data_IF_840193841299
#
_entry.id   IF_840193841299
#
_cell.length_a   1.000
_cell.length_b   1.000
_cell.length_c   1.000
_cell.angle_alpha   90.00
_cell.angle_beta   90.00
_cell.angle_gamma   90.00
#
_symmetry.space_group_name_H-M   'P 1'
#
loop_
_entity.id
_entity.type
_entity.pdbx_description
1 polymer ?
#
# COMPACT_ATOMS: atom_id res chain seq x y z
N UNK A 1 8.88 -6.82 -9.75
CA UNK A 1 8.68 -5.50 -10.74
C UNK A 1 7.91 -6.14 -11.87
N UNK A 2 6.80 -5.94 -11.61
CA UNK A 2 5.18 -7.11 -12.55
C UNK A 2 4.56 -6.13 -13.54
N UNK A 3 5.04 -4.27 -14.05
CA UNK A 3 3.93 -4.20 -14.57
C UNK A 3 4.65 -3.15 -15.93
N UNK A 4 5.87 -3.25 -16.17
CA UNK A 4 6.89 -2.22 -16.75
C UNK A 4 6.80 -1.34 -16.62
N UNK A 5 6.17 -0.33 -14.92
CA UNK A 5 6.62 0.47 -14.20
C UNK A 5 7.76 0.38 -13.35
N UNK A 6 8.65 1.23 -12.96
CA UNK A 6 9.50 1.81 -12.20
C UNK A 6 8.72 2.48 -11.23
N UNK A 7 8.70 2.08 -10.01
CA UNK A 7 7.98 2.48 -8.70
C UNK A 7 9.32 3.41 -7.65
N UNK A 8 9.24 4.84 -7.05
CA UNK A 8 10.45 5.54 -6.87
C UNK A 8 9.68 5.64 -5.84
N UNK A 9 9.76 5.62 -3.84
CA UNK A 9 9.11 6.07 -3.33
C UNK A 9 10.30 7.61 -2.60
N UNK A 10 9.43 8.25 -1.83
CA UNK A 10 10.11 9.72 -1.26
C UNK A 10 11.05 9.31 -0.14
N UNK A 11 10.53 7.93 0.62
CA UNK A 11 11.39 7.22 1.63
C UNK A 11 10.22 5.72 2.24
N UNK A 12 11.91 5.15 2.44
CA UNK A 12 11.09 3.74 2.45
C UNK A 12 10.61 3.30 3.79
N UNK A 13 11.39 4.60 5.28
CA UNK A 13 10.99 4.01 6.12
C UNK A 13 10.63 5.69 6.90
N UNK A 14 10.24 5.23 8.42
CA UNK A 14 9.57 6.78 9.19
C UNK A 14 10.63 7.49 9.26
N UNK A 15 11.01 8.46 8.52
CA UNK A 15 11.85 9.66 8.11
C UNK A 15 11.26 10.27 7.73
N UNK A 16 11.57 12.06 8.47
CA UNK A 16 11.06 12.96 7.90
C UNK A 16 12.27 13.74 6.58
N UNK A 17 11.41 14.12 5.34
CA UNK A 17 11.65 14.29 4.72
C UNK A 17 10.84 16.05 3.98
N UNK A 18 11.83 17.14 4.28
CA UNK A 18 11.62 18.53 3.71
C UNK A 18 10.58 18.15 2.48
N UNK A 19 9.38 18.92 2.39
CA UNK A 19 8.39 19.21 1.25
C UNK A 19 8.89 19.57 -0.19
N UNK A 20 10.18 20.76 -0.19
CA UNK A 20 10.90 20.69 -1.27
C UNK A 20 12.04 19.79 -1.63
N UNK A 21 12.68 18.94 -0.82
CA UNK A 21 13.39 17.28 -1.27
C UNK A 21 12.14 16.81 -2.02
N UNK A 22 11.22 16.40 -1.64
CA UNK A 22 10.34 15.22 -2.15
C UNK A 22 10.16 15.17 -3.63
N UNK A 23 9.34 17.09 -3.70
CA UNK A 23 9.16 17.22 -5.36
C UNK A 23 10.40 16.98 -6.20
N UNK A 24 11.52 17.41 -5.92
CA UNK A 24 13.06 17.60 -5.71
C UNK A 24 13.12 15.94 -6.33
N UNK A 25 13.09 15.33 -5.82
CA UNK A 25 13.36 13.88 -6.04
C UNK A 25 12.69 13.60 -6.99
N UNK A 26 11.28 13.18 -7.09
CA UNK A 26 10.42 13.54 -8.76
C UNK A 26 10.75 14.08 -9.95
N UNK A 27 11.10 15.18 -9.53
CA UNK A 27 11.80 16.22 -10.85
C UNK A 27 12.89 15.98 -11.26
N UNK A 28 14.19 15.71 -10.54
CA UNK A 28 14.95 15.39 -11.04
C UNK A 28 15.51 13.72 -11.80
N UNK A 29 14.57 12.99 -10.82
CA UNK A 29 14.15 11.32 -11.84
C UNK A 29 13.03 11.35 -13.34
N UNK A 30 13.03 12.66 -13.42
CA UNK A 30 11.92 12.95 -14.68
C UNK A 30 10.80 11.74 -14.67
N UNK A 31 10.44 11.49 -13.60
CA UNK A 31 8.91 11.07 -13.54
C UNK A 31 7.76 11.10 -14.13
N UNK A 32 6.94 10.52 -14.65
CA UNK A 32 5.71 10.50 -15.43
C UNK A 32 4.66 11.20 -14.71
N UNK A 33 4.60 10.83 -13.14
CA UNK A 33 3.68 10.86 -12.54
C UNK A 33 4.17 10.83 -11.00
N UNK A 34 3.35 11.55 -9.95
CA UNK A 34 4.05 12.09 -8.26
C UNK A 34 2.39 11.69 -7.90
N UNK A 35 2.58 11.14 -6.71
CA UNK A 35 0.85 10.53 -6.29
C UNK A 35 1.62 11.12 -4.66
N UNK A 36 1.19 11.63 -4.29
CA UNK A 36 1.44 11.86 -2.09
C UNK A 36 0.51 11.27 -1.56
N UNK A 37 0.45 10.34 -0.96
CA UNK A 37 -0.16 9.58 0.27
C UNK A 37 -0.34 9.85 1.43
N UNK A 38 -1.97 10.86 1.50
CA UNK A 38 -2.22 11.35 3.22
C UNK A 38 -3.11 10.44 3.78
N UNK A 39 -3.12 10.78 5.31
CA UNK A 39 -4.28 10.72 5.76
C UNK A 39 -4.78 12.36 5.96
N UNK A 40 -6.24 12.54 6.13
CA UNK A 40 -6.74 14.14 6.60
C UNK A 40 -6.88 13.93 8.37
N UNK A 41 -6.76 15.35 8.76
CA UNK A 41 -7.54 16.05 10.45
C UNK A 41 -8.07 17.00 10.03
N UNK A 42 -9.23 16.99 11.08
CA UNK A 42 -10.59 17.97 11.08
C UNK A 42 -10.85 17.58 11.47
N UNK A 43 -11.68 17.08 11.71
CA UNK A 43 -12.89 16.28 12.37
C UNK A 43 -14.01 16.17 11.46
N UNK A 44 -15.06 16.43 11.79
CA UNK A 44 -16.64 15.98 10.71
C UNK A 44 -16.60 14.58 10.18
N UNK A 45 -17.41 14.25 9.36
CA UNK A 45 -17.47 12.64 9.46
C UNK A 45 -16.42 11.90 8.43
N UNK A 46 -15.34 12.37 7.96
CA UNK A 46 -14.39 12.17 7.72
C UNK A 46 -14.51 11.85 6.56
N UNK A 47 -13.89 10.30 5.50
CA UNK A 47 -14.13 10.34 3.86
C UNK A 47 -13.14 10.36 3.22
N UNK A 48 -13.09 9.91 2.05
CA UNK A 48 -11.78 10.12 0.74
C UNK A 48 -12.36 11.50 -0.51
N UNK A 49 -11.04 12.16 -0.68
CA UNK A 49 -10.76 13.30 -1.16
C UNK A 49 -9.44 13.15 -2.23
N UNK A 50 -9.59 14.20 -3.11
CA UNK A 50 -7.86 14.01 -3.88
C UNK A 50 -8.15 15.61 -4.54
N UNK A 51 -6.85 16.00 -4.31
CA UNK A 51 -6.17 17.06 -4.61
C UNK A 51 -5.49 17.22 -6.22
N UNK A 52 -5.93 18.35 -6.80
CA UNK A 52 -4.62 18.35 -8.09
C UNK A 52 -4.69 19.91 -8.04
N UNK A 53 -3.55 20.48 -8.55
CA UNK A 53 -2.97 22.18 -8.51
C UNK A 53 -4.22 22.47 -8.97
N UNK A 54 -4.28 23.97 -8.54
CA UNK A 54 -5.54 24.85 -9.08
C UNK A 54 -5.53 25.32 -10.71
N UNK A 55 -3.94 25.20 -11.43
CA UNK A 55 -3.62 25.63 -12.89
C UNK A 55 -3.37 23.91 -13.32
N UNK A 56 -3.67 22.81 -12.80
CA UNK A 56 -3.08 21.60 -13.24
C UNK A 56 -3.12 21.55 -14.85
N UNK A 57 -2.35 20.88 -15.13
CA UNK A 57 -2.32 20.28 -16.73
C UNK A 57 -3.71 19.28 -17.20
N UNK A 58 -3.91 19.36 -18.65
CA UNK A 58 -4.99 17.95 -18.33
C UNK A 58 -4.35 16.44 -17.99
N UNK A 59 -3.29 16.17 -17.85
CA UNK A 59 -3.16 14.79 -17.52
C UNK A 59 -3.09 14.58 -16.18
N UNK A 60 -2.82 15.68 -15.08
CA UNK A 60 -2.89 16.04 -13.80
C UNK A 60 -4.36 15.55 -13.79
N UNK A 61 -5.28 16.09 -14.13
CA UNK A 61 -6.91 15.97 -14.32
C UNK A 61 -7.11 14.76 -14.25
N UNK A 62 -6.89 14.39 -15.30
CA UNK A 62 -6.94 12.67 -15.81
C UNK A 62 -6.30 12.14 -14.65
N UNK A 63 -5.23 12.04 -14.22
CA UNK A 63 -4.41 10.92 -13.12
C UNK A 63 -5.52 11.10 -12.00
N UNK A 64 -5.93 12.77 -12.11
CA UNK A 64 -7.01 12.75 -10.29
C UNK A 64 -8.15 12.10 -10.47
N UNK A 65 -8.89 12.52 -11.81
CA UNK A 65 -9.96 11.25 -11.83
C UNK A 65 -10.44 9.74 -12.25
N UNK A 66 -9.14 9.44 -12.84
CA UNK A 66 -8.57 7.96 -12.72
C UNK A 66 -8.55 7.62 -11.24
N UNK A 67 -7.50 7.84 -10.12
CA UNK A 67 -7.26 7.86 -9.19
C UNK A 67 -8.81 8.01 -7.96
N UNK A 68 -9.26 8.97 -8.60
CA UNK A 68 -10.15 9.21 -7.64
C UNK A 68 -11.07 8.49 -7.52
N UNK A 69 -11.94 7.89 -8.88
CA UNK A 69 -12.79 6.68 -9.07
C UNK A 69 -12.57 5.69 -8.62
N UNK A 70 -10.90 5.17 -9.62
CA UNK A 70 -10.94 4.10 -8.70
C UNK A 70 -10.59 3.54 -7.06
N UNK A 71 -10.39 4.64 -6.59
CA UNK A 71 -10.45 4.73 -4.97
C UNK A 71 -11.63 4.44 -4.24
N UNK A 72 -12.62 5.26 -5.23
CA UNK A 72 -13.74 5.48 -4.37
C UNK A 72 -14.53 4.08 -4.89
N UNK A 73 -14.44 3.34 -6.13
CA UNK A 73 -15.20 2.04 -6.56
C UNK A 73 -14.62 0.95 -5.23
N UNK A 74 -13.49 1.09 -5.08
CA UNK A 74 -12.88 0.08 -4.27
C UNK A 74 -13.58 -0.29 -2.13
N UNK A 75 -13.91 1.69 -1.76
CA UNK A 75 -14.26 1.78 -0.72
C UNK A 75 -15.88 2.09 -0.31
N UNK A 76 -16.51 1.66 -1.62
CA UNK A 76 -17.93 1.87 -1.50
C UNK A 76 -18.48 0.99 -0.70
N UNK A 77 -17.77 0.10 -0.32
CA UNK A 77 -17.95 -1.44 0.15
C UNK A 77 -17.91 -1.28 1.93
N UNK A 78 -17.28 -0.13 1.97
CA UNK A 78 -17.22 0.40 3.66
C UNK A 78 -17.99 1.57 3.85
N UNK A 79 -18.88 2.03 3.26
CA UNK A 79 -19.69 2.70 3.23
C UNK A 79 -18.78 4.89 3.59
N UNK A 80 -17.32 4.22 3.01
CA UNK A 80 -16.68 5.50 2.52
C UNK A 80 -17.44 6.76 2.07
N UNK A 81 -17.42 8.06 2.94
CA UNK A 81 -17.94 9.17 2.00
C UNK A 81 -17.15 9.45 0.89
N UNK A 82 -17.71 9.80 0.02
CA UNK A 82 -17.10 10.37 -1.40
C UNK A 82 -17.25 12.03 -1.00
N UNK A 83 -15.89 12.56 -0.88
CA UNK A 83 -15.66 14.01 -0.64
C UNK A 83 -15.62 14.73 -1.95
N UNK A 84 -15.37 13.66 -2.81
CA UNK A 84 -15.23 14.35 -4.39
C UNK A 84 -13.34 15.13 -4.43
N UNK A 85 -13.19 14.62 -5.67
CA UNK A 85 -11.84 15.86 -6.65
C UNK A 85 -11.53 16.82 -6.21
N UNK A 86 -10.92 17.87 -5.70
CA UNK A 86 -10.58 19.41 -5.35
C UNK A 86 -9.53 19.39 -5.74
N UNK A 87 -9.24 20.67 -5.94
CA UNK A 87 -8.26 21.95 -6.68
C UNK A 87 -7.65 22.54 -4.93
N UNK A 88 -6.29 22.47 -5.36
CA UNK A 88 -5.64 23.34 -4.22
C UNK A 88 -4.46 23.87 -4.29
N UNK A 89 -3.76 24.52 -3.22
CA UNK A 89 -2.23 25.49 -4.00
C UNK A 89 -1.11 24.51 -2.85
N UNK A 90 -1.40 23.11 -3.17
CA UNK A 90 -0.57 22.38 -2.35
C UNK A 90 0.97 21.83 -2.59
N UNK A 91 2.03 22.17 -2.19
CA UNK A 91 3.27 22.26 -2.47
C UNK A 91 3.53 21.39 -3.54
N UNK A 92 3.42 19.65 -2.98
CA UNK A 92 3.59 18.41 -3.97
C UNK A 92 2.67 18.52 -5.52
N UNK A 93 1.92 19.57 -5.36
CA UNK A 93 0.93 19.72 -6.63
C UNK A 93 1.77 21.11 -7.61
N UNK A 94 2.12 22.08 -6.60
CA UNK A 94 2.51 23.36 -7.21
C UNK A 94 4.24 23.05 -7.92
N UNK A 95 5.01 22.35 -7.35
CA UNK A 95 6.16 22.10 -7.49
C UNK A 95 6.79 20.98 -8.32
N UNK A 96 6.02 20.28 -8.91
CA UNK A 96 6.06 19.11 -9.62
C UNK A 96 5.86 19.45 -11.33
N UNK A 97 6.96 18.85 -11.55
CA UNK A 97 7.01 19.28 -13.47
C UNK A 97 6.06 17.96 -14.31
N UNK A 98 5.26 16.97 -13.51
CA UNK A 98 4.97 15.73 -14.19
C UNK A 98 3.89 15.96 -13.69
N UNK A 99 2.77 14.99 -14.05
CA UNK A 99 1.35 14.70 -13.83
C UNK A 99 1.80 14.49 -12.00
N UNK A 100 0.81 15.51 -11.37
CA UNK A 100 0.56 15.16 -9.72
C UNK A 100 -0.84 15.14 -9.25
N UNK A 101 -1.10 13.73 -8.13
CA UNK A 101 -2.26 14.30 -7.57
C UNK A 101 -1.57 14.10 -6.06
N UNK A 102 -2.63 14.24 -5.44
CA UNK A 102 -2.32 13.85 -3.28
C UNK A 102 -3.97 13.46 -3.10
N UNK A 103 -3.63 12.36 -2.58
CA UNK A 103 -4.66 11.54 -1.94
C UNK A 103 -4.99 11.53 -0.39
N UNK A 104 -6.27 12.33 -0.04
CA UNK A 104 -6.30 12.31 1.25
C UNK A 104 -7.24 11.04 1.92
N UNK A 105 -6.25 10.08 1.81
CA UNK A 105 -7.14 8.43 2.28
C UNK A 105 -7.53 8.21 3.48
N UNK A 106 -9.01 9.01 3.67
CA UNK A 106 -9.83 8.79 5.17
C UNK A 106 -8.76 9.96 6.32
N UNK A 107 -9.63 10.35 7.19
CA UNK A 107 -9.78 11.16 8.17
C UNK A 107 -8.84 10.79 9.75
N UNK A 108 -7.49 10.30 9.77
CA UNK A 108 -7.10 10.26 10.91
C UNK A 108 -7.45 10.24 12.63
N UNK A 109 -8.42 11.33 12.55
CA UNK A 109 -9.37 11.79 13.83
C UNK A 109 -11.03 10.88 13.55
N UNK A 110 -11.64 10.95 12.64
CA UNK A 110 -13.16 10.54 12.17
C UNK A 110 -13.26 9.30 11.95
N UNK A 111 -11.72 8.69 11.42
CA UNK A 111 -12.27 7.06 10.29
C UNK A 111 -11.06 6.19 10.80
N UNK A 112 -10.31 6.41 11.88
CA UNK A 112 -9.23 5.82 13.01
C UNK A 112 -9.76 4.34 12.84
N UNK A 113 -10.90 3.69 12.79
CA UNK A 113 -11.41 2.75 12.98
C UNK A 113 -11.43 1.58 11.72
N UNK A 114 -11.36 2.49 10.35
CA UNK A 114 -11.11 2.43 9.27
C UNK A 114 -9.70 1.79 8.66
N UNK A 115 -9.06 3.42 9.06
CA UNK A 115 -7.88 2.93 9.11
C UNK A 115 -7.00 1.76 9.79
N UNK A 116 -7.33 1.35 11.26
CA UNK A 116 -6.99 -0.27 11.49
C UNK A 116 -7.54 -1.14 10.50
N UNK A 117 -8.25 -0.81 9.61
CA UNK A 117 -8.90 -2.30 9.49
C UNK A 117 -7.71 -2.63 7.72
N UNK A 118 -7.28 -3.80 8.09
CA UNK A 118 -6.14 -4.51 7.00
C UNK A 118 -6.86 -4.50 5.62
N UNK A 119 -8.56 -4.90 5.57
CA UNK A 119 -9.35 -4.96 4.44
C UNK A 119 -9.59 -3.69 3.53
N UNK A 120 -9.52 -2.15 4.79
CA UNK A 120 -10.03 -1.38 4.23
C UNK A 120 -8.35 -0.34 3.66
N UNK A 121 -7.35 -0.80 4.26
CA UNK A 121 -5.90 -0.80 3.34
C UNK A 121 -5.87 -1.42 2.28
N UNK A 122 -5.46 -2.37 1.90
CA UNK A 122 -6.10 -3.09 0.53
C UNK A 122 -7.08 -2.60 -0.42
N UNK A 123 -7.91 -2.28 -0.04
CA UNK A 123 -8.66 -1.54 -1.05
C UNK A 123 -8.72 -0.02 -0.98
N UNK A 124 -7.53 0.30 -0.07
CA UNK A 124 -7.29 1.84 -0.60
C UNK A 124 -6.06 1.39 -1.42
N UNK A 125 -4.87 0.48 -1.54
CA UNK A 125 -4.20 0.04 -2.06
C UNK A 125 -4.66 -0.07 -3.66
N UNK A 126 -5.26 -0.72 -3.63
CA UNK A 126 -6.37 -1.57 -4.89
C UNK A 126 -6.79 -1.07 -5.59
N UNK A 127 -6.91 0.23 -5.04
CA UNK A 127 -7.92 1.43 -5.38
C UNK A 127 -6.94 2.23 -6.35
N UNK A 128 -5.68 2.82 -5.72
CA UNK A 128 -4.51 3.41 -5.86
C UNK A 128 -3.96 2.71 -7.73
N UNK A 129 -3.78 1.03 -6.76
CA UNK A 129 -3.33 0.58 -8.16
C UNK A 129 -3.81 0.29 -9.38
N UNK A 130 -5.43 -0.25 -9.70
CA UNK A 130 -6.27 0.15 -10.49
C UNK A 130 -6.16 1.55 -11.26
N UNK A 131 -6.03 2.69 -10.65
CA UNK A 131 -5.87 3.77 -10.99
C UNK A 131 -4.56 4.07 -11.62
N UNK A 132 -3.59 3.58 -11.47
CA UNK A 132 -2.37 3.90 -12.11
C UNK A 132 -2.25 3.18 -13.29
N UNK A 133 -2.70 2.00 -13.31
CA UNK A 133 -2.83 1.01 -14.26
C UNK A 133 -3.71 1.44 -15.21
N UNK A 134 -4.89 2.20 -14.88
CA UNK A 134 -6.08 2.70 -16.40
C UNK A 134 -5.04 4.08 -16.69
N UNK A 135 -4.52 4.67 -15.69
CA UNK A 135 -3.72 6.19 -16.21
C UNK A 135 -2.57 5.82 -17.13
N UNK A 136 -1.88 4.75 -17.26
CA UNK A 136 -0.61 4.80 -18.12
C UNK A 136 -1.45 3.55 -18.85
N UNK A 137 -2.70 3.42 -18.95
CA UNK A 137 -2.95 2.30 -20.10
C UNK A 137 -2.01 1.04 -19.96
N UNK A 138 -1.34 0.80 -18.97
CA UNK A 138 -1.13 -0.68 -18.60
C UNK A 138 -1.78 -1.56 -18.94
N UNK A 139 -1.31 -2.38 -20.12
CA UNK A 139 -2.11 -4.11 -19.82
C UNK A 139 -1.36 -4.49 -19.06
N UNK A 140 -2.39 -4.95 -18.08
CA UNK A 140 -2.05 -6.41 -16.97
C UNK A 140 -1.42 -7.16 -18.26
N UNK A 141 -0.26 -7.60 -17.35
CA UNK A 141 0.08 -8.65 -17.94
C UNK A 141 -0.70 -9.62 -16.94
N UNK A 142 -1.69 -10.98 -18.04
CA UNK A 142 -1.90 -11.60 -17.44
C UNK A 142 -1.10 -12.61 -16.92
N UNK A 143 -0.43 -11.84 -15.70
CA UNK A 143 -0.18 -13.22 -14.60
C UNK A 143 -1.24 -14.25 -14.53
N UNK A 144 -1.13 -14.92 -15.57
CA UNK A 144 -1.78 -16.18 -15.39
C UNK A 144 -1.06 -16.34 -13.74
N UNK A 145 -1.98 -15.79 -12.60
CA UNK A 145 -1.62 -16.59 -11.56
C UNK A 145 -2.16 -18.08 -11.62
N UNK A 146 -1.37 -18.82 -12.10
CA UNK A 146 -0.88 -20.02 -11.40
C UNK A 146 -0.86 -19.60 -10.34
N UNK A 147 -1.69 -20.35 -9.42
CA UNK A 147 -2.03 -19.60 -7.86
C UNK A 147 -0.60 -19.33 -7.24
N UNK A 148 -0.06 -18.50 -6.67
CA UNK A 148 1.22 -18.58 -6.07
C UNK A 148 0.39 -19.50 -4.32
N UNK A 149 0.39 -20.98 -4.76
CA UNK A 149 0.58 -21.82 -3.74
C UNK A 149 1.81 -20.72 -3.00
N UNK A 150 1.62 -19.87 -2.10
CA UNK A 150 2.25 -19.57 -1.29
C UNK A 150 2.95 -20.94 -0.63
N UNK A 151 4.41 -21.04 -2.03
CA UNK A 151 5.27 -22.36 -1.76
C UNK A 151 5.28 -22.50 -0.02
N UNK A 152 4.25 -23.25 0.52
CA UNK A 152 4.27 -23.54 1.81
C UNK A 152 5.68 -23.91 2.46
N UNK A 153 6.66 -24.59 1.49
CA UNK A 153 7.64 -24.78 1.91
C UNK A 153 9.04 -23.40 2.52
N UNK A 154 8.16 -22.18 1.55
CA UNK A 154 8.99 -21.11 2.14
C UNK A 154 9.05 -20.13 2.81
N UNK A 155 9.27 -20.47 3.85
CA UNK A 155 10.09 -19.07 5.14
C UNK A 155 9.62 -17.41 4.50
N UNK A 156 8.84 -16.99 5.55
CA UNK A 156 9.31 -15.65 5.10
C UNK A 156 10.37 -14.63 6.05
N UNK A 157 10.74 -14.31 5.16
CA UNK A 157 11.75 -12.83 5.58
C UNK A 157 11.83 -12.65 6.91
N UNK A 158 11.12 -12.67 7.44
CA UNK A 158 11.01 -11.95 8.88
C UNK A 158 11.07 -13.14 9.87
N UNK A 159 10.70 -14.17 9.20
CA UNK A 159 10.62 -15.77 10.15
C UNK A 159 11.69 -16.44 10.10
N UNK A 160 13.06 -15.85 9.39
CA UNK A 160 13.44 -17.01 8.84
C UNK A 160 14.94 -17.68 9.97
N UNK A 161 15.10 -16.62 10.31
CA UNK A 161 16.44 -16.89 11.58
C UNK A 161 15.70 -17.67 13.13
N UNK A 162 14.28 -17.59 13.06
CA UNK A 162 13.90 -18.07 14.01
C UNK A 162 13.44 -19.75 13.30
N UNK A 163 12.78 -19.90 12.06
CA UNK A 163 12.50 -21.13 11.83
C UNK A 163 13.67 -22.25 11.70
N UNK A 164 14.71 -21.16 11.04
CA UNK A 164 15.98 -21.99 11.33
C UNK A 164 16.92 -22.46 12.72
N UNK A 165 16.62 -21.55 13.68
CA UNK A 165 16.75 -22.24 15.18
C UNK A 165 15.90 -23.15 15.52
N UNK A 166 14.69 -23.30 15.39
CA UNK A 166 13.34 -24.16 15.88
C UNK A 166 13.90 -25.60 15.49
N UNK A 167 13.84 -25.52 13.57
CA UNK A 167 14.79 -26.55 13.41
C UNK A 167 15.69 -27.02 13.76
N UNK A 168 17.11 -26.56 14.03
CA UNK A 168 18.71 -26.74 14.25
C UNK A 168 18.15 -27.60 16.07
N UNK A 169 17.19 -27.10 16.57
CA UNK A 169 16.98 -27.59 17.96
C UNK A 169 15.78 -28.43 18.29
N UNK A 170 15.51 -28.96 17.23
CA UNK A 170 14.74 -30.18 16.54
C UNK A 170 13.43 -29.95 17.08
N UNK A 171 12.81 -28.72 17.57
CA UNK A 171 11.51 -28.07 17.89
C UNK A 171 10.44 -28.52 16.97
N UNK A 172 10.64 -27.76 15.50
CA UNK A 172 10.00 -28.00 14.26
C UNK A 172 10.81 -28.89 13.29
N UNK A 173 10.18 -29.50 12.27
CA UNK A 173 10.71 -30.46 11.44
C UNK A 173 11.73 -29.92 10.17
N UNK A 174 10.98 -28.36 9.79
CA UNK A 174 11.73 -27.55 9.14
C UNK A 174 10.86 -27.41 7.70
N UNK A 175 9.73 -28.39 7.44
CA UNK A 175 9.00 -28.25 6.25
C UNK A 175 7.51 -27.84 6.78
N UNK A 176 6.68 -27.06 5.92
CA UNK A 176 5.58 -26.86 6.12
C UNK A 176 5.08 -25.31 7.03
N UNK A 177 6.12 -24.00 6.80
CA UNK A 177 6.18 -23.29 7.43
C UNK A 177 4.97 -22.53 7.88
N UNK A 178 4.09 -22.49 6.83
CA UNK A 178 2.90 -21.82 6.14
C UNK A 178 1.83 -22.25 6.42
N UNK A 179 1.33 -24.05 7.07
CA UNK A 179 0.74 -24.58 7.51
C UNK A 179 0.05 -23.87 8.81
N UNK A 180 -1.31 -24.49 9.32
CA UNK A 180 -1.74 -24.44 10.51
C UNK A 180 -1.28 -25.32 11.15
N UNK A 181 -1.21 -24.86 12.24
CA UNK A 181 -0.08 -26.32 13.01
C UNK A 181 -1.74 -26.70 14.03
N UNK A 182 -1.68 -27.71 14.10
CA UNK A 182 -2.89 -28.63 14.99
C UNK A 182 -2.62 -28.43 16.31
N UNK A 183 -3.39 -28.63 17.50
CA UNK A 183 -3.19 -29.18 18.78
C UNK A 183 -2.63 -30.06 19.33
N UNK A 184 -2.72 -31.26 18.49
CA UNK A 184 -1.79 -32.00 18.72
C UNK A 184 0.02 -31.71 18.06
N UNK A 185 -0.16 -31.58 17.60
CA UNK A 185 1.57 -30.23 16.83
C UNK A 185 2.17 -29.48 18.18
N UNK A 186 0.84 -29.09 18.13
CA UNK A 186 1.54 -28.12 19.41
C UNK A 186 1.98 -28.88 20.75
N UNK A 187 1.24 -29.44 21.15
CA UNK A 187 1.60 -30.14 22.64
C UNK A 187 2.48 -30.94 22.07
N UNK A 188 2.98 -31.14 21.05
CA UNK A 188 4.36 -32.22 20.90
C UNK A 188 5.83 -31.10 21.15
N UNK A 189 5.03 -30.03 20.34
CA UNK A 189 6.44 -28.94 20.34
C UNK A 189 6.53 -28.38 21.63
N UNK A 190 5.47 -28.22 22.37
CA UNK A 190 5.80 -27.85 23.99
C UNK A 190 6.52 -28.63 24.56
N UNK A 191 6.24 -30.31 24.57
CA UNK A 191 6.55 -31.26 25.39
C UNK A 191 8.20 -31.20 24.85
N UNK A 192 8.71 -31.08 23.63
CA UNK A 192 9.88 -30.71 23.00
C UNK A 192 10.97 -29.67 23.30
N UNK A 193 9.95 -28.35 24.31
CA UNK A 193 11.21 -27.24 24.24
C UNK A 193 11.13 -27.59 25.96
N UNK A 194 10.19 -28.52 26.56
CA UNK A 194 9.80 -28.59 28.61
C UNK A 194 11.55 -29.88 27.95
N UNK A 195 11.76 -30.58 27.91
CA UNK A 195 12.73 -31.67 27.62
C UNK A 195 13.80 -31.21 26.73
N UNK A 196 14.20 -30.06 26.14
CA UNK A 196 15.61 -29.68 25.57
C UNK A 196 16.18 -28.66 26.74
N UNK A 197 15.58 -28.42 27.93
CA UNK A 197 16.16 -28.11 28.96
C UNK A 197 17.47 -28.24 30.16
#
# INVERSE_FOLDING_TARGET
MEAGIQVFLTREMDQFIELKERTKIANELAADAIISIHCNAGGGAGGFESFRYTSASLKSKELQETLHESIITELRKYNVIDRKPKTGNLHMLRESNMSAVLTENLFIDADAILLQNDQVIEAIIDGHVAGVVQFFGLEQKDVMIAADEEDLNMVSPWARTAWEQAALKGYMDGTRPRDSVTREELAAILIRIENNK
#
